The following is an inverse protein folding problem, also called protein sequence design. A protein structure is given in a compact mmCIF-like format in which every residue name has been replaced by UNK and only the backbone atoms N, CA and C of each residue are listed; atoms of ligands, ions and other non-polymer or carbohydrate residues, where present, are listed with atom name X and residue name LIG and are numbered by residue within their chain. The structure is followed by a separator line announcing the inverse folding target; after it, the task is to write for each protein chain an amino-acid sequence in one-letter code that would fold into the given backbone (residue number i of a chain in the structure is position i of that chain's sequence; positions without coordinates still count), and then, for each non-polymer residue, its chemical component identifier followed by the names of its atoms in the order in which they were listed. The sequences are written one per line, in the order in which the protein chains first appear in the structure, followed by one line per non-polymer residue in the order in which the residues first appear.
data_IF_478938312781
#
_entry.id   IF_478938312781
#
_cell.length_a   1.000
_cell.length_b   1.000
_cell.length_c   1.000
_cell.angle_alpha   90.00
_cell.angle_beta   90.00
_cell.angle_gamma   90.00
#
_symmetry.space_group_name_H-M   'P 1'
#
loop_
_entity.id
_entity.type
_entity.pdbx_description
1 polymer ?
#
# COMPACT_ATOMS: atom_id res chain seq x y z
N UNK A 1 31.18 -9.95 -17.90
CA UNK A 1 29.56 -10.94 -18.28
C UNK A 1 28.48 -10.26 -18.28
N UNK A 2 27.67 -10.16 -19.03
CA UNK A 2 26.49 -9.16 -19.38
C UNK A 2 25.33 -10.02 -18.42
N UNK A 3 25.06 -10.15 -17.76
CA UNK A 3 23.20 -10.31 -17.24
C UNK A 3 22.26 -9.83 -18.15
N UNK A 4 21.76 -10.58 -19.17
CA UNK A 4 20.67 -9.53 -19.52
C UNK A 4 19.77 -9.26 -18.83
N UNK A 5 18.83 -8.11 -18.57
CA UNK A 5 18.30 -7.20 -17.50
C UNK A 5 17.19 -8.38 -17.06
N UNK A 6 16.47 -8.53 -18.35
CA UNK A 6 15.47 -9.63 -18.47
C UNK A 6 15.37 -10.80 -17.30
N UNK A 7 16.69 -11.11 -16.73
CA UNK A 7 17.05 -12.72 -16.25
C UNK A 7 17.10 -12.09 -14.51
N UNK A 8 17.24 -11.37 -14.01
CA UNK A 8 17.49 -10.42 -13.06
C UNK A 8 15.73 -10.21 -12.61
N UNK A 9 15.30 -9.83 -13.08
CA UNK A 9 13.70 -9.69 -13.16
C UNK A 9 13.01 -10.86 -12.82
N UNK A 10 13.52 -11.67 -13.83
CA UNK A 10 12.59 -12.91 -13.47
C UNK A 10 12.50 -13.46 -12.37
N UNK A 11 14.10 -13.45 -11.41
CA UNK A 11 14.43 -13.88 -10.25
C UNK A 11 13.82 -12.14 -9.06
N UNK A 12 13.86 -11.68 -9.39
CA UNK A 12 12.88 -11.07 -8.21
C UNK A 12 11.30 -11.30 -8.34
N UNK A 13 10.80 -11.31 -8.89
CA UNK A 13 9.74 -11.75 -9.46
C UNK A 13 9.26 -13.26 -9.04
N UNK A 14 9.98 -13.99 -8.94
CA UNK A 14 9.97 -15.32 -8.46
C UNK A 14 10.17 -15.66 -7.00
N UNK A 15 11.14 -14.63 -6.45
CA UNK A 15 11.40 -14.41 -5.54
C UNK A 15 10.06 -13.54 -4.51
N UNK A 16 9.56 -12.91 -5.14
CA UNK A 16 8.45 -12.20 -4.15
C UNK A 16 7.66 -13.11 -4.49
N UNK A 17 7.22 -13.59 -5.39
CA UNK A 17 5.74 -14.64 -5.50
C UNK A 17 6.17 -15.40 -4.20
N UNK A 18 7.29 -16.40 -4.40
CA UNK A 18 7.42 -17.21 -3.16
C UNK A 18 7.41 -16.48 -1.80
N UNK A 19 7.71 -15.52 -1.85
CA UNK A 19 7.76 -15.06 -0.07
C UNK A 19 5.95 -14.74 0.08
N UNK A 20 5.67 -13.79 -0.96
CA UNK A 20 3.95 -13.90 -0.96
C UNK A 20 3.08 -15.26 -0.63
N UNK A 21 3.48 -16.49 -1.34
CA UNK A 21 3.08 -17.74 -1.21
C UNK A 21 3.12 -18.45 0.62
N UNK A 22 4.31 -18.11 0.93
CA UNK A 22 4.90 -18.40 2.28
C UNK A 22 4.02 -17.57 3.28
N UNK A 23 4.02 -16.14 2.87
CA UNK A 23 2.88 -15.52 3.99
C UNK A 23 1.58 -15.94 3.79
N UNK A 24 1.12 -16.19 2.60
CA UNK A 24 -0.13 -16.46 2.86
C UNK A 24 -0.81 -17.97 2.84
N UNK A 25 0.45 -18.69 2.51
CA UNK A 25 0.60 -20.23 3.59
C UNK A 25 0.09 -19.99 4.89
N UNK A 26 1.11 -18.99 5.88
CA UNK A 26 1.10 -18.74 7.27
C UNK A 26 -0.31 -18.15 7.41
N UNK A 27 -0.82 -17.12 6.78
CA UNK A 27 -2.24 -16.96 7.37
C UNK A 27 -3.59 -17.72 7.24
N UNK A 28 -3.26 -18.77 6.15
CA UNK A 28 -4.23 -19.68 6.12
C UNK A 28 -3.80 -20.77 6.98
N UNK A 29 -2.95 -21.00 7.65
CA UNK A 29 -2.82 -21.99 8.46
C UNK A 29 -3.20 -21.64 10.37
N UNK A 30 -3.44 -20.66 10.01
CA UNK A 30 -3.36 -19.53 11.56
C UNK A 30 -5.25 -18.98 11.00
N UNK A 31 -6.05 -20.15 12.31
CA UNK A 31 -7.38 -20.05 11.95
C UNK A 31 -7.71 -18.38 12.86
N UNK A 32 -7.50 -17.20 12.26
CA UNK A 32 -8.00 -15.77 12.85
C UNK A 32 -9.08 -15.50 12.61
N UNK A 33 -10.09 -15.01 13.54
CA UNK A 33 -11.14 -14.73 13.13
C UNK A 33 -11.82 -13.17 13.06
N UNK A 34 -10.51 -12.73 12.98
CA UNK A 34 -10.75 -10.89 12.94
C UNK A 34 -9.80 -10.78 12.27
N UNK A 35 -10.20 -10.04 10.90
CA UNK A 35 -9.23 -8.85 9.68
C UNK A 35 -8.30 -8.21 9.66
N UNK A 36 -8.44 -7.96 11.06
CA UNK A 36 -7.68 -6.99 12.09
C UNK A 36 -5.95 -7.55 12.02
N UNK A 37 -6.56 -8.87 12.06
CA UNK A 37 -4.80 -10.04 12.46
C UNK A 37 -4.52 -10.16 11.36
N UNK A 38 -4.77 -9.58 10.43
CA UNK A 38 -3.74 -10.03 8.99
C UNK A 38 -3.31 -9.12 8.38
N UNK A 39 -3.26 -7.92 9.06
CA UNK A 39 -2.14 -6.99 8.52
C UNK A 39 -0.97 -6.91 9.91
N UNK A 40 -1.55 -7.47 11.00
CA UNK A 40 -0.73 -7.36 12.49
C UNK A 40 0.45 -8.71 12.06
N UNK A 41 -0.29 -9.46 11.92
CA UNK A 41 0.78 -10.73 11.12
C UNK A 41 1.76 -10.28 9.76
N UNK A 42 0.97 -9.79 9.07
CA UNK A 42 2.15 -9.05 7.97
C UNK A 42 3.21 -8.34 8.53
N UNK A 43 3.03 -7.08 9.34
CA UNK A 43 4.13 -6.40 10.21
C UNK A 43 5.42 -7.70 10.63
N UNK A 44 4.90 -8.40 11.85
CA UNK A 44 5.46 -9.55 12.03
C UNK A 44 5.94 -10.06 11.20
N UNK A 45 5.74 -10.39 10.16
CA UNK A 45 6.94 -10.76 9.03
C UNK A 45 7.42 -10.51 8.42
N UNK A 46 7.39 -9.29 7.61
CA UNK A 46 8.34 -8.33 7.18
C UNK A 46 9.54 -7.96 8.15
N UNK A 47 8.98 -7.78 9.40
CA UNK A 47 10.15 -7.19 10.44
C UNK A 47 11.05 -9.02 10.53
N UNK A 48 10.76 -9.79 10.49
CA UNK A 48 11.63 -11.10 10.36
C UNK A 48 11.88 -11.41 9.20
N UNK A 49 11.54 -10.65 8.35
CA UNK A 49 12.39 -11.18 6.58
C UNK A 49 13.46 -9.94 6.98
N UNK A 50 13.39 -8.69 7.02
CA UNK A 50 13.80 -7.02 7.33
C UNK A 50 15.02 -7.77 8.18
N UNK A 51 14.88 -8.41 9.40
CA UNK A 51 16.03 -8.58 10.29
C UNK A 51 17.19 -9.68 9.62
N UNK A 52 16.58 -10.74 8.86
CA UNK A 52 17.31 -11.52 8.34
C UNK A 52 18.54 -10.90 7.02
N UNK A 53 17.90 -9.93 6.50
CA UNK A 53 18.20 -8.94 5.41
C UNK A 53 19.23 -7.93 5.78
N UNK A 54 18.80 -7.37 7.22
CA UNK A 54 19.75 -6.61 7.68
C UNK A 54 21.04 -7.59 8.23
N UNK A 55 20.98 -8.41 8.96
CA UNK A 55 21.93 -9.46 9.33
C UNK A 55 23.30 -9.71 8.14
N UNK A 56 22.68 -10.37 6.78
CA UNK A 56 23.15 -10.39 5.84
C UNK A 56 24.04 -8.91 5.26
N UNK A 57 23.14 -7.63 5.07
CA UNK A 57 24.15 -6.69 4.79
C UNK A 57 25.07 -6.21 5.64
N UNK A 58 24.79 -6.02 7.00
CA UNK A 58 25.90 -6.08 7.89
C UNK A 58 26.63 -6.95 7.44
N UNK A 59 26.87 -8.48 7.75
CA UNK A 59 27.73 -9.61 7.35
C UNK A 59 28.66 -9.31 5.96
N UNK A 60 27.85 -9.07 4.86
CA UNK A 60 28.55 -8.46 3.76
C UNK A 60 28.83 -6.70 3.28
N UNK A 61 29.02 -6.16 4.40
CA UNK A 61 29.20 -4.66 4.94
C UNK A 61 28.82 -3.75 3.43
N UNK A 62 26.96 -4.57 3.36
CA UNK A 62 26.54 -3.80 2.37
C UNK A 62 25.21 -2.62 2.98
N UNK A 63 25.31 -2.40 4.33
CA UNK A 63 24.33 -1.74 4.73
C UNK A 63 24.06 -0.32 4.29
N UNK A 64 25.13 0.02 3.99
CA UNK A 64 25.23 1.14 3.22
C UNK A 64 24.53 1.55 2.35
N UNK A 65 24.83 0.40 1.05
CA UNK A 65 23.80 0.00 -0.21
C UNK A 65 22.42 -0.10 -0.22
N UNK A 66 22.10 -0.77 0.85
CA UNK A 66 20.78 -1.47 1.44
C UNK A 66 20.07 -0.28 1.85
N UNK A 67 20.40 0.77 2.63
CA UNK A 67 19.71 1.92 2.58
C UNK A 67 19.39 2.57 2.13
N UNK A 68 20.52 2.97 0.99
CA UNK A 68 20.03 3.51 -0.48
C UNK A 68 19.04 3.24 -1.64
N UNK A 69 19.15 1.73 -1.56
CA UNK A 69 18.15 0.95 -2.45
C UNK A 69 16.48 0.90 -2.11
N UNK A 70 16.55 1.01 -0.63
CA UNK A 70 14.92 1.12 0.34
C UNK A 70 14.54 2.66 0.08
N UNK A 71 15.10 3.26 0.35
CA UNK A 71 14.78 4.97 -0.16
C UNK A 71 14.45 5.19 -1.32
N UNK A 72 13.09 5.64 -1.46
CA UNK A 72 12.66 6.33 -3.09
C UNK A 72 12.81 7.31 -3.47
N UNK A 73 13.45 6.98 -4.89
CA UNK A 73 14.37 8.56 -5.42
C UNK A 73 13.91 8.49 -7.09
N UNK A 74 13.39 9.34 -7.59
CA UNK A 74 13.09 9.28 -8.96
C UNK A 74 14.24 9.60 -9.74
N UNK A 75 15.08 10.30 -8.65
CA UNK A 75 16.14 10.90 -9.83
C UNK A 75 17.53 9.38 -10.19
N UNK A 76 17.11 8.55 -9.36
CA UNK A 76 17.50 7.62 -10.34
C UNK A 76 17.02 6.58 -11.06
N UNK A 77 15.98 6.66 -12.04
CA UNK A 77 15.08 6.48 -13.01
C UNK A 77 15.95 6.12 -14.10
N UNK A 78 16.84 5.50 -14.97
CA UNK A 78 17.24 5.61 -16.13
C UNK A 78 16.30 5.05 -17.12
N UNK A 79 16.68 5.38 -18.16
CA UNK A 79 16.54 4.47 -19.43
C UNK A 79 17.01 3.33 -19.27
N UNK A 80 15.84 1.90 -19.60
CA UNK A 80 16.30 0.54 -19.73
C UNK A 80 15.94 0.05 -18.26
N UNK A 81 15.13 1.21 -17.21
CA UNK A 81 15.05 0.58 -16.23
C UNK A 81 13.37 0.42 -15.68
N UNK A 82 13.11 1.87 -16.23
CA UNK A 82 11.58 2.27 -16.01
C UNK A 82 10.65 1.08 -17.32
N UNK A 83 11.03 0.63 -18.02
CA UNK A 83 10.40 -0.56 -18.83
C UNK A 83 9.61 -1.74 -18.18
N UNK A 84 10.08 -1.84 -16.80
CA UNK A 84 9.40 -2.86 -15.75
C UNK A 84 8.12 -2.30 -15.55
N UNK A 85 8.45 -0.92 -15.29
CA UNK A 85 6.67 -0.48 -14.28
C UNK A 85 5.60 -1.11 -15.96
N UNK A 86 6.17 -0.99 -17.12
CA UNK A 86 5.00 -1.02 -17.90
C UNK A 86 4.53 -2.38 -17.50
N UNK A 87 4.71 -3.36 -16.74
CA UNK A 87 4.49 -4.85 -16.65
C UNK A 87 3.38 -4.85 -15.50
N UNK A 88 3.42 -3.55 -14.83
CA UNK A 88 2.20 -3.07 -13.39
C UNK A 88 0.65 -2.60 -14.16
N UNK A 89 1.10 -1.92 -16.04
CA UNK A 89 -0.51 -1.74 -16.44
C UNK A 89 -1.37 -3.20 -16.39
N UNK A 90 -0.71 -4.28 -17.13
CA UNK A 90 -2.06 -5.51 -17.28
C UNK A 90 -2.42 -5.96 -15.95
N UNK A 91 -1.75 -5.97 -14.09
CA UNK A 91 -2.04 -6.84 -13.50
C UNK A 91 -2.46 -5.43 -12.62
N UNK A 92 -2.60 -4.22 -13.01
CA UNK A 92 -3.56 -3.08 -12.29
C UNK A 92 -4.75 -3.29 -13.46
N UNK A 93 -4.76 -3.44 -14.27
CA UNK A 93 -6.18 -3.98 -15.01
C UNK A 93 -6.71 -5.02 -14.60
N UNK A 94 -6.31 -6.15 -14.51
CA UNK A 94 -6.00 -6.99 -13.75
C UNK A 94 -7.41 -7.11 -12.11
N UNK A 95 -6.62 -6.77 -11.69
CA UNK A 95 -7.06 -5.44 -9.89
C UNK A 95 -8.19 -4.99 -10.37
N UNK A 96 -8.30 -4.32 -11.68
CA UNK A 96 -9.81 -3.51 -11.57
C UNK A 96 -10.75 -4.36 -11.94
N UNK A 97 -10.38 -5.51 -12.58
CA UNK A 97 -11.61 -6.60 -12.93
C UNK A 97 -12.21 -7.08 -11.88
N UNK A 98 -11.11 -7.46 -10.59
CA UNK A 98 -11.70 -8.20 -9.55
C UNK A 98 -11.79 -7.33 -8.26
N UNK A 99 -11.88 -6.23 -8.84
CA UNK A 99 -12.13 -4.78 -8.05
C UNK A 99 -13.62 -5.34 -6.92
N UNK A 100 -14.43 -5.75 -7.49
CA UNK A 100 -15.80 -6.26 -6.53
C UNK A 100 -15.55 -7.42 -5.42
N UNK A 101 -15.01 -8.34 -6.39
CA UNK A 101 -14.24 -9.77 -5.47
C UNK A 101 -13.87 -9.27 -4.52
N UNK A 102 -12.88 -8.63 -4.81
CA UNK A 102 -11.54 -7.69 -3.41
C UNK A 102 -12.93 -6.57 -2.60
N UNK A 103 -13.86 -6.14 -2.77
CA UNK A 103 -14.99 -5.61 -2.14
C UNK A 103 -15.56 -6.26 -0.56
N UNK A 104 -16.13 -7.33 -1.50
CA UNK A 104 -17.05 -8.68 -0.92
C UNK A 104 -16.11 -9.16 0.27
N UNK A 105 -14.35 -9.73 -0.38
CA UNK A 105 -13.80 -10.26 0.88
C UNK A 105 -13.39 -9.63 1.55
N UNK A 106 -13.18 -8.05 1.17
CA UNK A 106 -13.49 -6.94 2.53
C UNK A 106 -14.11 -6.95 3.73
N UNK A 107 -15.18 -7.19 3.38
CA UNK A 107 -16.34 -7.66 4.64
C UNK A 107 -16.48 -8.81 5.28
N UNK A 108 -15.30 -9.48 5.25
CA UNK A 108 -14.93 -10.93 6.12
C UNK A 108 -15.26 -12.00 5.37
N UNK A 109 -14.55 -13.17 6.43
CA UNK A 109 -14.67 -14.72 5.48
C UNK A 109 -16.52 -15.27 5.49
N UNK A 110 -17.04 -14.77 6.35
CA UNK A 110 -18.24 -15.58 6.73
C UNK A 110 -19.32 -14.87 6.02
N UNK A 111 -19.08 -13.77 5.56
CA UNK A 111 -19.70 -12.65 4.88
C UNK A 111 -19.44 -12.95 2.95
N UNK A 112 -18.53 -13.66 2.91
CA UNK A 112 -17.90 -13.40 1.01
C UNK A 112 -18.50 -14.77 1.44
N UNK A 113 -18.29 -15.93 1.85
CA UNK A 113 -18.49 -17.33 1.73
C UNK A 113 -20.00 -17.50 1.50
N UNK A 114 -20.89 -16.51 2.23
CA UNK A 114 -22.57 -16.99 2.09
C UNK A 114 -23.20 -16.17 0.50
N UNK A 115 -21.83 -15.14 0.00
CA UNK A 115 -22.31 -14.89 -1.10
C UNK A 115 -21.83 -15.96 -2.04
N UNK A 116 -21.35 -16.35 -1.89
CA UNK A 116 -20.00 -17.71 -3.31
C UNK A 116 -19.29 -17.40 -3.63
N UNK A 117 -18.55 -16.28 -3.02
CA UNK A 117 -16.81 -15.89 -3.04
C UNK A 117 -16.43 -16.74 -2.66
N UNK A 118 -15.18 -17.05 -2.97
CA UNK A 118 -14.35 -18.09 -1.98
C UNK A 118 -13.04 -17.14 -1.57
N UNK A 119 -13.52 -16.63 -0.37
CA UNK A 119 -12.63 -16.15 -0.01
C UNK A 119 -11.00 -16.30 0.21
N UNK A 120 -10.40 -17.52 0.39
CA UNK A 120 -8.88 -17.78 0.73
C UNK A 120 -8.37 -17.13 -0.96
N UNK A 121 -8.94 -18.35 -1.99
CA UNK A 121 -8.19 -17.61 -3.27
C UNK A 121 -8.17 -16.47 -3.31
N UNK A 122 -9.70 -15.66 -3.31
CA UNK A 122 -9.69 -14.23 -3.53
C UNK A 122 -8.68 -13.24 -3.11
N UNK A 123 -8.56 -13.71 -1.87
CA UNK A 123 -7.90 -12.99 -0.74
C UNK A 123 -6.22 -13.40 -1.13
N UNK A 124 -5.62 -14.79 -1.79
CA UNK A 124 -4.35 -14.80 -2.65
C UNK A 124 -4.18 -14.10 -3.62
N UNK A 125 -5.07 -14.23 -4.94
CA UNK A 125 -4.70 -13.42 -5.73
C UNK A 125 -4.93 -11.79 -6.03
N UNK A 126 -5.51 -11.33 -5.01
CA UNK A 126 -5.14 -10.39 -4.31
C UNK A 126 -4.25 -9.63 -3.89
N UNK A 127 -3.52 -10.45 -2.73
CA UNK A 127 -2.18 -9.96 -2.27
C UNK A 127 -1.30 -10.21 -3.28
N UNK A 128 -1.18 -11.47 -4.23
CA UNK A 128 -0.25 -12.14 -5.34
C UNK A 128 0.04 -10.72 -6.07
N UNK A 129 -1.16 -10.17 -6.79
CA UNK A 129 -1.28 -8.67 -7.64
C UNK A 129 -0.67 -8.10 -7.19
N UNK A 130 -1.05 -7.37 -5.96
CA UNK A 130 -0.40 -6.18 -4.90
C UNK A 130 0.83 -6.46 -4.67
N UNK A 131 1.71 -7.73 -3.92
CA UNK A 131 2.88 -7.87 -4.20
C UNK A 131 3.81 -7.91 -5.34
N UNK A 132 3.00 -8.57 -6.47
CA UNK A 132 4.08 -7.82 -8.13
C UNK A 132 3.70 -6.54 -8.22
N UNK A 133 2.62 -5.84 -8.13
CA UNK A 133 2.55 -4.52 -8.46
C UNK A 133 3.78 -3.85 -7.81
N UNK A 134 3.72 -3.64 -6.28
CA UNK A 134 4.80 -3.44 -5.11
C UNK A 134 5.77 -3.47 -5.80
N UNK A 135 6.29 -4.84 -6.34
CA UNK A 135 7.57 -5.35 -6.57
C UNK A 135 8.34 -4.53 -7.66
N UNK A 136 7.62 -4.86 -8.55
CA UNK A 136 7.75 -3.92 -9.79
C UNK A 136 8.23 -2.11 -9.80
N UNK A 137 7.40 -1.43 -9.00
CA UNK A 137 7.78 0.04 -8.01
C UNK A 137 9.00 -0.09 -7.45
N UNK A 138 8.78 -0.78 -6.24
CA UNK A 138 9.60 -0.15 -5.71
C UNK A 138 11.31 -0.72 -6.29
N UNK A 139 11.18 -1.71 -7.07
CA UNK A 139 12.76 -1.98 -7.59
C UNK A 139 13.31 -0.68 -8.84
N UNK A 140 12.12 0.14 -9.01
CA UNK A 140 12.53 1.13 -10.00
C UNK A 140 12.45 2.29 -9.38
N UNK A 141 11.69 2.52 -8.59
CA UNK A 141 11.57 4.06 -7.52
C UNK A 141 12.50 3.53 -6.35
N UNK A 142 12.42 2.57 -5.26
CA UNK A 142 12.20 2.55 -4.19
C UNK A 142 11.45 2.58 -3.66
N UNK A 143 11.31 2.08 -2.08
CA UNK A 143 10.10 2.35 -1.32
C UNK A 143 9.63 3.80 -1.02
N UNK A 144 8.39 3.71 -1.15
CA UNK A 144 7.58 5.12 -0.49
C UNK A 144 6.54 4.89 0.54
N UNK A 145 6.87 5.32 1.14
CA UNK A 145 5.77 5.18 2.65
C UNK A 145 4.72 6.18 2.32
N UNK A 146 3.40 4.91 3.52
CA UNK A 146 2.48 6.09 3.73
C UNK A 146 1.85 6.37 2.54
N UNK A 147 1.99 6.23 0.99
CA UNK A 147 0.62 6.94 0.21
C UNK A 147 0.02 5.79 0.11
N UNK A 148 0.24 4.54 0.42
CA UNK A 148 -0.79 3.34 0.33
C UNK A 148 -1.94 3.85 1.57
N UNK A 149 -1.78 4.36 2.43
CA UNK A 149 -2.46 4.88 3.50
C UNK A 149 -3.01 6.11 3.51
N UNK A 150 -2.47 6.93 3.01
CA UNK A 150 -2.73 8.96 3.15
C UNK A 150 -3.96 9.16 1.87
N UNK A 151 -3.46 8.19 0.44
CA UNK A 151 -4.28 8.28 -0.41
C UNK A 151 -5.68 8.20 -0.58
N UNK A 152 -5.88 6.64 -0.06
CA UNK A 152 -7.16 6.10 -0.11
C UNK A 152 -8.30 6.68 0.89
N UNK A 153 -7.81 7.37 2.28
CA UNK A 153 -8.14 7.60 3.17
C UNK A 153 -8.55 9.05 2.49
N UNK A 154 -8.12 9.68 2.00
CA UNK A 154 -8.80 11.15 1.52
C UNK A 154 -9.48 10.96 0.24
N UNK A 155 -9.80 9.95 -0.44
CA UNK A 155 -10.56 9.62 -1.03
C UNK A 155 -11.78 8.57 -0.60
N UNK A 156 -11.55 8.31 0.28
CA UNK A 156 -12.84 7.92 0.54
C UNK A 156 -13.74 8.64 1.83
N UNK A 157 -12.56 9.63 2.22
CA UNK A 157 -13.81 10.91 2.35
C UNK A 157 -14.65 11.34 2.07
N UNK A 158 -14.00 11.68 0.47
CA UNK A 158 -14.92 12.93 -0.03
C UNK A 158 -16.02 11.68 -1.56
N UNK A 159 -15.34 10.45 -1.46
CA UNK A 159 -16.62 9.44 -2.16
C UNK A 159 -17.08 8.19 -1.61
N UNK A 160 -16.58 7.94 -0.32
CA UNK A 160 -16.80 6.70 0.64
C UNK A 160 -16.19 5.57 -0.35
N UNK A 161 -16.05 4.57 0.83
CA UNK A 161 -15.36 3.08 0.76
C UNK A 161 -15.79 2.03 -0.53
N UNK A 162 -16.28 2.51 -1.52
CA UNK A 162 -16.33 1.71 -2.51
C UNK A 162 -15.19 1.72 -3.54
N UNK A 163 -14.25 0.42 -3.30
CA UNK A 163 -13.37 0.14 -4.05
C UNK A 163 -13.08 0.14 -5.36
N UNK A 164 -14.35 0.00 -5.97
CA UNK A 164 -14.13 0.36 -7.50
C UNK A 164 -14.56 1.20 -7.86
N UNK A 165 -15.31 2.62 -7.51
CA UNK A 165 -15.87 3.24 -7.90
C UNK A 165 -14.80 4.79 -7.40
N UNK A 166 -13.72 4.14 -6.68
CA UNK A 166 -12.80 5.40 -6.13
C UNK A 166 -11.39 4.53 -6.67
N UNK A 167 -10.98 3.29 -7.35
CA UNK A 167 -9.71 3.41 -7.14
C UNK A 167 -9.18 3.71 -8.72
N UNK A 168 -9.89 4.30 -9.56
CA UNK A 168 -9.22 5.47 -10.68
C UNK A 168 -8.94 6.42 -10.23
N UNK A 169 -9.81 7.51 -9.52
CA UNK A 169 -9.88 8.50 -8.49
C UNK A 169 -8.36 8.65 -7.43
N UNK A 170 -8.34 6.93 -7.22
CA UNK A 170 -7.30 6.74 -6.31
C UNK A 170 -5.86 6.58 -6.84
N UNK A 171 -6.25 5.86 -7.70
CA UNK A 171 -4.77 6.31 -8.95
C UNK A 171 -4.27 7.92 -9.26
N UNK A 172 -5.52 8.23 -9.48
CA UNK A 172 -5.05 10.01 -10.06
C UNK A 172 -4.36 10.55 -9.15
N UNK A 173 -5.37 10.59 -7.96
CA UNK A 173 -4.99 11.72 -6.76
C UNK A 173 -3.63 11.39 -6.38
N UNK A 174 -3.01 10.18 -6.51
CA UNK A 174 -2.19 9.14 -5.68
C UNK A 174 -0.72 9.74 -6.79
N UNK A 175 -1.62 9.40 -8.08
CA UNK A 175 -0.09 10.45 -8.95
C UNK A 175 0.12 11.93 -8.86
N UNK A 176 -1.05 12.66 -8.91
CA UNK A 176 -0.79 14.23 -8.91
C UNK A 176 -0.22 14.10 -7.54
N UNK A 177 -0.41 13.61 -6.19
CA UNK A 177 0.14 13.86 -4.89
C UNK A 177 1.63 13.25 -5.07
N UNK A 178 2.25 12.33 -5.81
CA UNK A 178 3.17 11.90 -5.60
C UNK A 178 4.46 13.18 -6.78
N UNK A 179 3.47 13.44 -7.73
CA UNK A 179 4.37 14.93 -8.73
C UNK A 179 4.49 15.97 -7.63
N UNK A 180 3.54 15.89 -6.86
CA UNK A 180 3.65 17.36 -6.43
C UNK A 180 4.68 17.27 -5.39
N UNK A 181 4.97 15.93 -4.54
CA UNK A 181 5.73 16.23 -3.19
C UNK A 181 7.46 15.75 -3.88
N UNK A 182 6.89 15.25 -5.41
CA UNK A 182 8.75 15.42 -5.61
C UNK A 182 8.96 16.63 -6.22
N UNK A 183 8.38 17.36 -6.97
CA UNK A 183 8.28 18.74 -7.21
C UNK A 183 8.69 19.39 -6.19
N UNK A 184 8.09 19.66 -4.74
CA UNK A 184 8.81 19.80 -3.50
C UNK A 184 9.79 19.88 -3.17
N UNK A 185 10.32 18.44 -3.31
CA UNK A 185 11.32 18.26 -3.27
C UNK A 185 12.64 18.36 -3.72
N UNK A 186 12.54 19.09 -5.43
CA UNK A 186 13.90 19.86 -6.12
C UNK A 186 13.68 21.00 -5.21
N UNK A 187 12.53 21.64 -4.78
CA UNK A 187 12.74 22.87 -5.14
C UNK A 187 13.52 23.50 -3.91
N UNK A 188 12.50 22.96 -2.45
CA UNK A 188 13.18 23.09 -1.62
C UNK A 188 14.65 23.58 -0.63
N UNK A 189 15.47 22.51 -1.34
CA UNK A 189 17.16 22.74 -0.94
C UNK A 189 17.35 22.43 -2.53
N UNK A 190 17.59 23.74 -3.25
CA UNK A 190 18.21 23.67 -4.40
C UNK A 190 19.76 23.83 -4.35
N UNK A 191 21.08 23.36 -4.47
CA UNK A 191 20.48 22.54 -5.65
C UNK A 191 20.61 20.72 -5.45
N UNK A 192 20.80 20.62 -4.07
CA UNK A 192 20.35 19.00 -3.41
C UNK A 192 18.86 18.93 -3.81
N UNK A 193 18.70 17.11 -3.80
CA UNK A 193 17.22 16.66 -4.68
C UNK A 193 17.28 16.11 -2.96
N UNK A 194 16.00 16.14 -2.74
CA UNK A 194 15.59 15.52 -1.44
C UNK A 194 15.00 14.63 -1.80
N UNK A 195 14.85 13.06 -1.10
CA UNK A 195 14.51 12.12 -1.21
C UNK A 195 13.07 11.95 -1.20
N UNK A 196 12.15 11.97 -2.02
CA UNK A 196 10.49 11.85 -2.01
C UNK A 196 10.33 11.05 -1.19
N UNK A 197 10.44 10.19 -0.55
CA UNK A 197 9.93 9.49 0.85
C UNK A 197 9.79 10.33 1.75
N UNK A 198 11.06 11.05 2.04
CA UNK A 198 11.19 12.42 3.35
C UNK A 198 10.05 13.48 2.92
N UNK A 199 9.92 13.77 1.80
CA UNK A 199 8.44 14.58 1.79
C UNK A 199 7.01 14.06 2.32
N UNK A 200 7.35 12.92 1.25
CA UNK A 200 6.36 12.29 1.52
C UNK A 200 5.43 11.93 2.97
N UNK A 201 6.55 11.34 3.63
CA UNK A 201 6.40 11.35 5.25
C UNK A 201 6.30 12.48 6.12
N UNK A 202 6.73 14.00 5.47
CA UNK A 202 6.38 14.79 6.31
C UNK A 202 4.51 15.10 6.18
N UNK A 203 4.83 15.68 4.58
CA UNK A 203 3.48 16.24 4.20
C UNK A 203 1.92 14.90 3.88
N UNK A 204 2.48 13.67 4.51
CA UNK A 204 1.47 12.58 4.49
C UNK A 204 1.11 12.52 6.08
N UNK A 205 2.05 12.71 6.63
CA UNK A 205 1.69 12.76 8.30
C UNK A 205 0.89 13.78 8.59
N UNK A 206 1.52 15.24 8.16
CA UNK A 206 0.38 15.71 8.24
C UNK A 206 -1.22 15.85 8.30
N UNK A 207 -1.15 15.97 6.71
CA UNK A 207 -2.46 15.36 6.03
C UNK A 207 -2.95 14.17 6.94
N UNK A 208 -2.85 13.49 7.20
CA UNK A 208 -3.26 12.15 8.07
C UNK A 208 -3.44 12.69 9.53
N UNK A 209 -2.53 13.32 9.92
CA UNK A 209 -3.26 13.95 11.34
C UNK A 209 -4.71 14.98 11.28
N UNK A 210 -4.10 15.71 10.06
CA UNK A 210 -5.54 16.43 10.10
C UNK A 210 -7.17 16.15 9.67
N UNK A 211 -6.50 15.10 9.05
CA UNK A 211 -7.90 13.90 8.83
C UNK A 211 -8.30 13.39 9.27
N UNK A 212 -7.58 12.72 10.74
CA UNK A 212 -8.09 12.43 11.60
C UNK A 212 -8.85 13.16 12.87
N UNK A 213 -8.35 14.05 12.95
CA UNK A 213 -8.79 15.41 14.15
C UNK A 213 -10.33 15.66 13.36
N UNK A 214 -10.19 15.84 12.29
CA UNK A 214 -11.12 16.20 11.24
C UNK A 214 -12.60 15.26 11.28
N UNK A 215 -12.27 13.87 10.99
CA UNK A 215 -13.29 12.67 11.48
C UNK A 215 -13.94 12.41 12.86
N UNK A 216 -12.48 13.12 13.78
CA UNK A 216 -13.26 12.82 15.29
C UNK A 216 -13.86 14.56 15.76
N UNK A 217 -13.81 15.65 14.89
CA UNK A 217 -14.77 16.78 14.89
C UNK A 217 -16.09 16.13 14.40
N UNK A 218 -16.18 15.60 13.68
CA UNK A 218 -17.32 15.89 12.52
C UNK A 218 -18.27 14.09 13.64
N UNK A 219 -17.79 13.07 13.94
CA UNK A 219 -17.86 11.74 14.67
C UNK A 219 -18.57 12.66 15.61
N UNK A 220 -18.00 13.17 16.73
CA UNK A 220 -18.34 13.88 18.00
C UNK A 220 -20.03 14.55 17.70
N UNK A 221 -20.18 15.57 16.51
CA UNK A 221 -20.92 16.09 16.26
C UNK A 221 -22.57 14.90 15.86
N UNK A 222 -22.53 14.50 15.42
CA UNK A 222 -23.16 13.61 15.16
C UNK A 222 -23.55 12.82 16.33
N UNK A 223 -22.83 12.03 16.84
CA UNK A 223 -22.82 11.30 18.39
C UNK A 223 -24.18 12.52 18.92
N UNK A 224 -23.18 13.62 19.32
CA UNK A 224 -24.17 14.18 20.20
C UNK A 224 -25.29 15.22 19.64
N UNK A 225 -25.96 15.04 18.51
CA UNK A 225 -27.07 15.64 17.75
C UNK A 225 -27.74 14.45 18.53
N UNK A 226 -27.44 12.86 17.82
CA UNK A 226 -28.57 11.98 18.29
C UNK A 226 -28.54 11.90 19.44
N UNK A 227 -28.17 12.13 20.62
CA UNK A 227 -28.53 11.95 22.04
C UNK A 227 -29.10 13.24 22.62
N UNK A 228 -29.05 14.41 21.53
CA UNK A 228 -30.02 15.55 21.96
C UNK A 228 -31.35 15.26 21.24
N UNK A 229 -31.64 14.10 20.06
CA UNK A 229 -33.10 13.96 19.19
C UNK A 229 -33.42 12.91 20.39
N UNK A 230 -32.75 12.00 20.94
CA UNK A 230 -33.11 11.30 21.93
C UNK A 230 -34.28 11.33 23.07
N UNK A 231 -33.21 12.69 23.66
CA UNK A 231 -33.45 13.49 24.82
C UNK A 231 -35.06 14.46 24.62
N UNK A 232 -35.48 14.69 23.89
CA UNK A 232 -36.84 15.50 23.18
C UNK A 232 -37.65 14.72 22.46
N UNK A 233 -37.44 13.54 22.09
CA UNK A 233 -38.29 12.69 21.67
C UNK A 233 -38.71 11.20 22.93
N UNK A 234 -38.09 11.57 23.45
CA UNK A 234 -38.49 10.77 25.51
C UNK A 234 -39.56 11.50 26.28
N UNK A 235 -39.53 12.99 25.36
CA UNK A 235 -40.84 13.50 26.60
C UNK A 235 -41.97 13.81 26.27
N UNK A 236 -42.83 13.29 24.88
CA UNK A 236 -43.63 13.36 24.73
C UNK A 236 -44.64 11.77 24.97
#
# INVERSE_FOLDING_TARGET
RDRSPSRGLGDVYKRQVLGTWVFVWFIQHIQFKDVVMVPLVGIMFSNIVMGVTNYLAYKYEMTQALSSWLVGHFSTVIRGRYELVWLTVPLVILAFVFANHFNIVGMGKDFSQNLGVPYDLVLFMGLTIAAMITASVVVVVGSISYIGLIVPNIVAMFKGDQIRGTMVDTALFGAVFVLVCDMIGRVVIYPYELPIELIVGVIGSILFIGLLLYRLRHGRKAVRLGKAAKKTGGAA
#
